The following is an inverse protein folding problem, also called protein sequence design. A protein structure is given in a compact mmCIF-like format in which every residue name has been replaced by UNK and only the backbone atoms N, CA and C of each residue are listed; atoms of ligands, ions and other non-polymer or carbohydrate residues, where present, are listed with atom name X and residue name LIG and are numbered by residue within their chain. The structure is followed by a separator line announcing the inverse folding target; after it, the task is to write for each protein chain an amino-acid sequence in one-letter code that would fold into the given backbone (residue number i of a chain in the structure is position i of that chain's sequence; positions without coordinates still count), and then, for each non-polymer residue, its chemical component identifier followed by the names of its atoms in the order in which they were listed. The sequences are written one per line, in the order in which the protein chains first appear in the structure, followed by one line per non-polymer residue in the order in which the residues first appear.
data_IF_471945343328
#
_entry.id   IF_471945343328
#
_cell.length_a   1.000
_cell.length_b   1.000
_cell.length_c   1.000
_cell.angle_alpha   90.00
_cell.angle_beta   90.00
_cell.angle_gamma   90.00
#
_symmetry.space_group_name_H-M   'P 1'
#
loop_
_entity.id
_entity.type
_entity.pdbx_description
1 polymer ?
#
# COMPACT_ATOMS: atom_id res chain seq x y z
N UNK A 1 -5.44 17.13 16.63
CA UNK A 1 -4.69 16.15 17.37
C UNK A 1 -6.12 14.82 17.56
N UNK A 2 -6.47 15.28 18.49
CA UNK A 2 -7.63 14.63 19.53
C UNK A 2 -8.81 13.37 18.61
N UNK A 3 -8.51 13.86 16.74
CA UNK A 3 -9.80 12.55 16.34
C UNK A 3 -8.59 11.69 15.76
N UNK A 4 -7.35 11.69 15.70
CA UNK A 4 -6.79 10.68 15.12
C UNK A 4 -6.13 9.93 16.38
N UNK A 5 -6.05 10.60 17.61
CA UNK A 5 -5.86 9.39 18.66
C UNK A 5 -6.96 8.99 19.25
N UNK A 6 -8.48 9.05 19.22
CA UNK A 6 -9.22 8.39 19.04
C UNK A 6 -9.72 7.10 18.36
N UNK A 7 -9.10 7.55 16.85
CA UNK A 7 -9.14 6.44 15.74
C UNK A 7 -8.34 5.41 16.08
N UNK A 8 -6.97 5.92 16.23
CA UNK A 8 -6.33 5.01 16.99
C UNK A 8 -6.00 4.34 18.35
N UNK A 9 -6.94 5.00 18.93
CA UNK A 9 -7.01 3.97 20.75
C UNK A 9 -7.96 2.68 20.56
N UNK A 10 -8.70 2.44 19.31
CA UNK A 10 -9.54 1.44 19.22
C UNK A 10 -8.65 0.09 18.31
N UNK A 11 -7.35 0.39 17.85
CA UNK A 11 -6.27 -0.14 17.57
C UNK A 11 -5.38 -0.61 17.98
N UNK A 12 -4.76 -2.01 17.68
CA UNK A 12 -3.64 -2.35 19.03
C UNK A 12 -2.90 -2.36 17.97
N UNK A 13 -2.11 -0.79 18.14
CA UNK A 13 -1.43 -0.35 17.46
C UNK A 13 -0.04 -0.49 18.09
N UNK A 14 1.02 -0.72 17.44
CA UNK A 14 2.41 -0.67 17.76
C UNK A 14 2.87 0.48 17.54
N UNK A 15 3.80 0.57 18.08
CA UNK A 15 4.11 2.07 18.71
C UNK A 15 5.53 2.25 17.68
N UNK A 16 4.87 3.41 16.49
CA UNK A 16 5.59 3.79 15.48
C UNK A 16 7.52 3.33 15.36
N UNK A 17 8.27 2.69 14.90
CA UNK A 17 9.27 2.06 15.52
C UNK A 17 10.21 2.96 14.28
N UNK A 18 10.79 4.11 14.82
CA UNK A 18 11.85 5.16 13.88
C UNK A 18 12.36 4.24 13.19
N UNK A 19 12.11 4.31 11.54
CA UNK A 19 13.09 3.81 10.86
C UNK A 19 13.82 4.79 10.23
N UNK A 20 15.02 5.55 10.92
CA UNK A 20 15.73 6.11 10.32
C UNK A 20 16.82 5.68 8.78
N UNK A 21 16.45 5.59 7.87
CA UNK A 21 17.35 4.94 6.42
C UNK A 21 18.27 6.18 6.05
N UNK A 22 19.69 6.40 6.52
CA UNK A 22 20.33 6.95 5.84
C UNK A 22 20.60 6.41 4.75
N UNK A 23 19.91 5.11 4.27
CA UNK A 23 19.96 4.76 3.11
C UNK A 23 19.28 4.98 1.69
N UNK A 24 19.47 5.85 0.96
CA UNK A 24 18.69 6.33 -0.32
C UNK A 24 18.49 5.38 -1.08
N UNK A 25 17.16 5.55 -1.18
CA UNK A 25 16.42 4.20 -2.08
C UNK A 25 15.74 4.37 -3.79
N UNK A 26 16.59 5.81 -4.10
CA UNK A 26 16.18 6.38 -5.35
C UNK A 26 16.44 5.49 -6.74
N UNK A 27 17.50 4.47 -6.54
CA UNK A 27 17.45 3.86 -7.34
C UNK A 27 16.90 2.60 -7.79
N UNK A 28 16.15 2.05 -6.15
CA UNK A 28 15.73 0.73 -6.08
C UNK A 28 13.63 1.13 -6.91
N UNK A 29 12.88 0.03 -6.52
CA UNK A 29 11.35 0.12 -6.67
C UNK A 29 10.49 0.41 -5.69
N UNK A 30 11.04 0.49 -4.40
CA UNK A 30 10.60 1.03 -2.98
C UNK A 30 9.61 2.52 -3.38
N UNK A 31 8.60 2.41 -2.89
CA UNK A 31 7.84 3.83 -3.00
C UNK A 31 7.71 4.58 -1.34
N UNK A 32 8.11 5.64 -1.45
CA UNK A 32 8.11 6.38 0.02
C UNK A 32 7.88 7.20 -0.54
N UNK A 33 7.42 8.20 0.67
CA UNK A 33 6.91 9.85 0.90
C UNK A 33 8.09 10.42 0.57
N UNK A 34 8.01 12.25 0.35
CA UNK A 34 9.03 12.54 -0.29
C UNK A 34 9.61 13.17 0.93
N UNK A 35 9.31 13.16 2.09
CA UNK A 35 9.83 13.68 3.17
C UNK A 35 11.16 12.88 3.41
N UNK A 36 12.31 13.86 3.98
CA UNK A 36 13.30 13.22 5.08
C UNK A 36 13.39 12.39 6.04
N UNK A 37 12.26 12.72 6.43
CA UNK A 37 11.86 11.76 7.98
C UNK A 37 10.61 11.26 7.62
N UNK A 38 9.87 9.95 7.44
CA UNK A 38 8.76 9.51 7.50
C UNK A 38 8.43 8.21 8.44
N UNK A 39 7.14 8.13 8.87
CA UNK A 39 6.97 7.18 9.78
C UNK A 39 6.43 5.79 8.55
N UNK A 40 7.03 4.60 9.37
CA UNK A 40 6.40 3.53 9.26
C UNK A 40 4.84 2.82 10.33
N UNK A 41 4.05 2.89 9.87
CA UNK A 41 2.93 2.87 10.54
C UNK A 41 1.79 1.37 10.39
N UNK A 42 1.71 0.64 11.23
CA UNK A 42 1.59 -0.76 10.98
C UNK A 42 0.45 -1.55 11.53
N UNK A 43 -0.81 -1.76 11.20
CA UNK A 43 -2.08 -2.08 11.83
C UNK A 43 -2.13 -3.81 11.27
N UNK A 44 -1.39 -4.07 12.98
CA UNK A 44 -1.36 -6.04 12.67
C UNK A 44 -2.27 -6.66 13.49
N UNK A 45 -3.30 -6.57 12.75
CA UNK A 45 -5.12 -6.62 13.41
C UNK A 45 -4.90 -8.32 13.02
N UNK A 46 -5.31 -9.23 13.88
CA UNK A 46 -5.76 -10.52 13.49
C UNK A 46 -7.09 -10.83 13.27
N UNK A 47 -7.31 -11.65 12.50
CA UNK A 47 -9.21 -11.50 12.34
C UNK A 47 -9.03 -13.09 12.52
N UNK A 48 -10.18 -13.79 13.61
CA UNK A 48 -10.81 -14.98 13.82
C UNK A 48 -11.54 -15.13 12.97
N UNK A 49 -11.55 -16.41 12.54
CA UNK A 49 -12.28 -17.09 11.21
C UNK A 49 -13.47 -17.36 11.74
N UNK A 50 -14.12 -17.79 12.86
CA UNK A 50 -15.43 -17.95 13.05
C UNK A 50 -16.00 -16.91 13.87
N UNK A 51 -15.15 -15.25 14.31
CA UNK A 51 -15.98 -14.33 14.95
C UNK A 51 -16.95 -13.52 14.16
N UNK A 52 -18.00 -13.10 14.62
CA UNK A 52 -18.91 -12.45 14.52
C UNK A 52 -18.58 -10.95 15.64
N UNK A 53 -18.23 -9.51 15.03
CA UNK A 53 -18.00 -8.71 16.04
C UNK A 53 -16.33 -7.51 15.70
N UNK A 54 -16.22 -7.23 16.26
CA UNK A 54 -14.42 -6.87 16.20
C UNK A 54 -13.39 -7.36 15.67
N UNK A 55 -13.29 -8.88 16.04
CA UNK A 55 -12.22 -9.69 15.28
C UNK A 55 -12.51 -10.17 13.77
N UNK A 56 -13.73 -9.70 13.70
CA UNK A 56 -13.87 -10.61 12.21
C UNK A 56 -13.17 -10.09 10.70
N UNK A 57 -12.88 -10.56 10.15
CA UNK A 57 -12.47 -9.61 9.11
C UNK A 57 -13.25 -8.78 7.95
N UNK A 58 -14.82 -8.78 7.97
CA UNK A 58 -14.72 -8.01 7.21
C UNK A 58 -15.46 -6.49 8.36
N UNK A 59 -15.06 -6.28 9.82
CA UNK A 59 -14.74 -5.46 10.86
C UNK A 59 -13.66 -4.61 10.52
N UNK A 60 -12.48 -5.76 10.01
CA UNK A 60 -11.09 -5.35 10.18
C UNK A 60 -10.73 -4.36 8.70
N UNK A 61 -11.31 -4.72 7.59
CA UNK A 61 -11.43 -4.34 6.32
C UNK A 61 -12.23 -3.00 6.08
N UNK A 62 -12.79 -2.81 7.07
CA UNK A 62 -14.01 -1.74 7.21
C UNK A 62 -13.57 -0.41 7.94
N UNK A 63 -12.48 -1.34 8.92
CA UNK A 63 -11.88 -0.21 9.71
C UNK A 63 -10.52 0.08 8.89
N UNK A 64 -9.73 -0.70 8.04
CA UNK A 64 -8.49 -0.33 7.26
C UNK A 64 -9.26 0.95 5.99
N UNK A 65 -10.37 0.59 5.58
CA UNK A 65 -10.83 1.39 4.78
C UNK A 65 -11.28 3.12 5.43
N UNK A 66 -11.74 2.75 6.42
CA UNK A 66 -12.08 4.20 6.80
C UNK A 66 -10.87 5.24 7.12
N UNK A 67 -9.40 4.75 7.88
CA UNK A 67 -8.42 4.92 7.54
C UNK A 67 -7.82 5.81 6.62
N UNK A 68 -8.07 4.67 5.42
CA UNK A 68 -7.51 4.97 4.19
C UNK A 68 -8.17 6.30 3.91
N UNK A 69 -9.54 6.25 3.80
CA UNK A 69 -10.36 7.51 3.43
C UNK A 69 -10.09 8.25 4.32
N UNK A 70 -10.22 8.38 5.44
CA UNK A 70 -9.55 9.41 6.37
C UNK A 70 -8.44 10.23 5.76
N UNK A 71 -7.21 9.48 5.75
CA UNK A 71 -5.89 9.87 4.92
C UNK A 71 -6.01 10.73 4.05
N UNK A 72 -7.22 10.13 3.21
CA UNK A 72 -7.45 10.86 1.98
C UNK A 72 -7.95 12.44 2.27
N UNK A 73 -9.05 12.40 3.06
CA UNK A 73 -9.58 13.46 2.89
C UNK A 73 -8.93 14.21 3.85
N UNK A 74 -8.07 14.15 4.90
CA UNK A 74 -6.99 15.33 5.48
C UNK A 74 -6.42 15.35 4.63
N UNK A 75 -6.02 14.87 3.36
CA UNK A 75 -4.81 15.23 2.47
C UNK A 75 -3.56 14.89 3.18
N UNK A 76 -3.49 13.68 3.64
CA UNK A 76 -2.35 13.47 4.19
C UNK A 76 -1.20 12.92 3.42
N UNK A 77 -0.04 12.90 3.33
CA UNK A 77 1.06 12.59 2.70
C UNK A 77 1.05 11.36 2.76
N UNK A 78 0.65 10.50 2.31
CA UNK A 78 1.04 8.61 2.81
C UNK A 78 0.65 7.55 1.48
N UNK A 79 2.22 6.28 1.55
CA UNK A 79 2.23 5.84 0.65
C UNK A 79 1.91 4.23 1.59
N UNK A 80 1.01 3.40 1.34
CA UNK A 80 0.74 2.25 1.49
C UNK A 80 2.14 1.56 1.17
N UNK A 81 2.29 0.89 2.74
CA UNK A 81 3.61 -0.16 2.32
C UNK A 81 2.70 -1.77 2.02
N UNK A 82 3.46 -2.35 1.01
CA UNK A 82 2.59 -3.91 0.62
C UNK A 82 1.44 -3.51 -0.07
N UNK A 83 1.05 -1.88 -0.93
CA UNK A 83 -0.49 -1.84 -1.26
C UNK A 83 -1.12 -3.38 -2.10
N UNK A 84 -2.50 -2.89 -2.07
CA UNK A 84 -3.52 -3.75 -2.78
C UNK A 84 -4.28 -2.83 -3.54
N UNK A 85 -3.78 -3.09 -4.74
CA UNK A 85 -4.74 -2.01 -5.80
C UNK A 85 -5.16 -3.05 -6.86
N UNK A 86 -6.59 -2.62 -7.94
CA UNK A 86 -7.39 -3.35 -8.39
C UNK A 86 -7.13 -2.98 -9.38
N UNK A 87 -6.20 -1.62 -9.78
CA UNK A 87 -6.70 -1.14 -11.07
C UNK A 87 -5.31 -0.64 -11.43
N UNK A 88 -4.32 -0.50 -12.76
CA UNK A 88 -3.41 0.32 -12.96
C UNK A 88 -3.73 1.42 -12.50
N UNK A 89 -4.18 2.43 -12.45
CA UNK A 89 -4.36 4.12 -12.37
C UNK A 89 -4.10 4.09 -10.55
N UNK A 90 -5.08 3.10 -9.87
CA UNK A 90 -4.29 3.35 -8.76
C UNK A 90 -2.95 3.16 -8.44
N UNK A 91 -1.95 1.94 -9.34
CA UNK A 91 -0.61 1.84 -9.08
C UNK A 91 -0.02 2.84 -10.15
N UNK A 92 -0.40 3.70 -10.78
CA UNK A 92 0.21 4.68 -11.39
C UNK A 92 -0.18 6.13 -10.67
N UNK A 93 -0.92 6.15 -9.27
CA UNK A 93 -1.00 7.19 -8.71
C UNK A 93 -0.05 6.76 -7.52
N UNK A 94 0.23 5.33 -7.00
CA UNK A 94 0.70 5.07 -6.23
C UNK A 94 2.13 5.27 -6.55
N UNK A 95 2.97 4.68 -7.72
CA UNK A 95 4.39 5.68 -7.99
C UNK A 95 4.50 6.31 -8.63
N UNK A 96 3.58 7.37 -9.10
CA UNK A 96 3.81 8.69 -9.68
C UNK A 96 4.53 8.82 -10.63
N UNK A 97 5.78 9.80 -10.13
CA UNK A 97 7.01 10.33 -11.39
C UNK A 97 7.41 8.94 -11.60
N UNK A 98 7.67 7.36 -10.49
CA UNK A 98 8.30 6.66 -10.84
C UNK A 98 7.64 5.59 -11.62
N UNK A 99 6.50 6.05 -12.27
CA UNK A 99 5.62 4.88 -12.85
C UNK A 99 6.42 4.71 -13.97
N UNK A 100 6.80 5.26 -15.07
CA UNK A 100 7.43 4.75 -16.16
C UNK A 100 8.94 4.53 -16.44
N UNK A 101 9.72 4.51 -15.81
CA UNK A 101 11.05 4.06 -15.18
C UNK A 101 10.31 2.59 -14.45
N UNK A 102 9.57 2.15 -13.43
CA UNK A 102 8.97 0.67 -13.19
C UNK A 102 8.37 0.03 -14.39
N UNK A 103 7.98 0.84 -15.35
CA UNK A 103 7.16 -0.18 -16.53
C UNK A 103 7.97 -0.37 -17.47
N UNK A 104 9.46 0.41 -17.76
CA UNK A 104 10.65 0.14 -18.59
C UNK A 104 11.01 -0.87 -17.84
N UNK A 105 11.65 -1.08 -16.51
CA UNK A 105 11.64 -2.15 -15.52
C UNK A 105 10.85 -3.91 -15.99
N UNK A 106 10.00 -3.59 -15.94
CA UNK A 106 8.69 -4.73 -16.26
C UNK A 106 8.89 -5.01 -17.50
N UNK A 107 9.13 -3.71 -18.79
CA UNK A 107 8.91 -4.35 -19.85
C UNK A 107 10.74 -5.35 -20.33
N UNK A 108 11.68 -4.98 -19.77
CA UNK A 108 13.43 -5.53 -19.82
C UNK A 108 13.22 -7.02 -19.07
N UNK A 109 12.61 -6.82 -17.78
CA UNK A 109 12.85 -8.03 -17.05
C UNK A 109 11.47 -9.32 -16.94
N UNK A 110 10.49 -8.88 -17.47
CA UNK A 110 9.24 -9.48 -18.12
C UNK A 110 8.13 -9.05 -18.75
N UNK A 111 8.90 -9.14 -19.75
CA UNK A 111 7.86 -8.53 -21.36
C UNK A 111 6.42 -9.17 -21.47
N UNK A 112 6.84 -10.42 -21.18
CA UNK A 112 5.37 -11.45 -21.16
C UNK A 112 4.45 -11.38 -20.31
N UNK A 113 4.72 -10.60 -18.87
CA UNK A 113 3.95 -10.31 -17.48
C UNK A 113 3.81 -11.37 -16.78
N UNK A 114 4.45 -12.91 -17.00
CA UNK A 114 4.42 -13.44 -16.31
C UNK A 114 4.71 -13.77 -14.48
N UNK A 115 5.22 -12.47 -14.47
CA UNK A 115 5.99 -12.72 -12.66
C UNK A 115 5.10 -11.88 -11.83
N UNK A 116 4.41 -12.33 -10.88
CA UNK A 116 3.74 -12.37 -9.53
C UNK A 116 2.52 -11.27 -10.01
N UNK A 117 1.70 -12.34 -11.15
CA UNK A 117 0.65 -11.74 -11.62
C UNK A 117 -0.90 -11.40 -10.27
N UNK A 118 -0.50 -12.06 -9.22
CA UNK A 118 -0.89 -11.55 -7.60
C UNK A 118 -1.06 -10.16 -7.62
N UNK A 119 -0.13 -9.49 -7.47
CA UNK A 119 0.16 -8.07 -7.76
C UNK A 119 -0.85 -7.21 -8.76
N UNK A 120 -1.45 -7.58 -9.41
CA UNK A 120 -2.17 -6.82 -10.12
C UNK A 120 -1.62 -5.69 -10.77
N UNK A 121 -0.68 -5.60 -10.82
CA UNK A 121 -0.16 -4.40 -11.24
C UNK A 121 0.42 -4.32 -13.11
N UNK A 122 0.55 -5.46 -13.50
CA UNK A 122 0.44 -5.75 -14.92
C UNK A 122 -0.21 -6.82 -15.45
N UNK A 123 -1.11 -6.74 -16.49
CA UNK A 123 -1.68 -8.26 -16.66
C UNK A 123 -1.35 -8.76 -17.92
N UNK A 124 -1.54 -10.42 -17.79
CA UNK A 124 -1.00 -11.18 -19.18
C UNK A 124 -1.77 -10.52 -20.31
N UNK A 125 -0.69 -10.08 -21.53
CA UNK A 125 -1.08 -10.01 -22.06
C UNK A 125 -1.59 -11.08 -22.94
N UNK A 126 -2.98 -11.36 -23.07
CA UNK A 126 -3.82 -12.26 -23.80
C UNK A 126 -3.12 -11.88 -25.09
N UNK A 127 -2.56 -13.24 -25.45
CA UNK A 127 -2.41 -13.53 -27.32
C UNK A 127 -3.58 -14.02 -28.16
N UNK A 128 -4.14 -13.03 -28.46
CA UNK A 128 -5.10 -13.07 -29.64
C UNK A 128 -4.83 -13.68 -30.28
N UNK A 129 -5.14 -15.38 -30.47
CA UNK A 129 -4.50 -16.17 -31.09
C UNK A 129 -5.50 -15.67 -32.20
N UNK A 130 -5.05 -15.73 -33.65
CA UNK A 130 -6.04 -15.79 -35.05
C UNK A 130 -7.85 -15.71 -35.02
#
# INVERSE_FOLDING_TARGET
MQSVDHLLSGLSYISPTLFLSEVTYKKTSLVTTEEDVFYLVAFLSSAVSSSTGTNSLDYILKQNRRILDFCKHAQLRFKQYLPYYTSQEEWQTHFGSRWEAFVERKTTYDPLTLLAPGHRIFQKAMSTSC
#
